data_IF_705296295463
#
_entry.id   IF_705296295463
#
_cell.length_a   1.000
_cell.length_b   1.000
_cell.length_c   1.000
_cell.angle_alpha   90.00
_cell.angle_beta   90.00
_cell.angle_gamma   90.00
#
_symmetry.space_group_name_H-M   'P 1'
#
loop_
_entity.id
_entity.type
_entity.pdbx_description
1 polymer ?
#
# COMPACT_ATOMS: atom_id res chain seq x y z
N UNK A 1 40.98 -18.99 15.41
CA UNK A 1 40.80 -17.03 15.25
C UNK A 1 39.52 -16.89 14.91
N UNK A 2 38.46 -16.38 14.90
CA UNK A 2 37.25 -16.01 14.70
C UNK A 2 37.04 -13.97 14.35
N UNK A 3 37.54 -13.81 13.22
CA UNK A 3 37.37 -12.44 13.02
C UNK A 3 36.29 -11.85 12.89
N UNK A 4 35.42 -11.54 13.60
CA UNK A 4 33.90 -11.07 13.66
C UNK A 4 34.01 -9.43 13.46
N UNK A 5 34.86 -9.24 12.37
CA UNK A 5 34.67 -7.37 11.95
C UNK A 5 33.12 -7.12 12.30
N UNK A 6 32.48 -5.99 13.11
CA UNK A 6 31.80 -5.84 13.01
C UNK A 6 31.71 -4.56 11.52
N UNK A 7 31.07 -4.72 10.40
CA UNK A 7 31.05 -3.76 9.55
C UNK A 7 30.79 -2.30 9.85
N UNK A 8 31.26 -1.34 9.50
CA UNK A 8 31.04 -0.27 9.56
C UNK A 8 29.45 0.36 9.87
N UNK A 9 28.46 0.37 10.27
CA UNK A 9 27.42 0.99 10.24
C UNK A 9 27.40 2.55 9.64
N UNK A 10 26.14 3.22 9.38
CA UNK A 10 26.45 4.26 8.75
C UNK A 10 25.19 5.08 10.04
N UNK A 11 25.55 6.50 9.62
CA UNK A 11 25.42 6.85 10.91
C UNK A 11 23.38 6.96 11.39
N UNK A 12 22.97 6.89 10.27
CA UNK A 12 21.88 6.57 10.02
C UNK A 12 21.54 4.97 10.82
N UNK A 13 21.81 4.09 10.30
CA UNK A 13 22.03 2.76 11.34
C UNK A 13 21.82 2.60 12.71
N UNK A 14 22.49 3.36 12.97
CA UNK A 14 22.90 3.99 14.33
C UNK A 14 22.16 4.58 15.24
N UNK A 15 21.76 5.38 15.00
CA UNK A 15 20.35 6.65 15.26
C UNK A 15 19.31 5.90 14.98
N UNK A 16 18.87 5.04 14.21
CA UNK A 16 17.65 4.12 14.09
C UNK A 16 18.10 2.83 14.87
N UNK A 17 18.95 2.33 15.25
CA UNK A 17 19.29 1.44 16.32
C UNK A 17 19.09 1.83 17.81
N UNK A 18 19.58 2.63 18.03
CA UNK A 18 19.47 3.95 19.24
C UNK A 18 17.83 3.62 19.63
N UNK A 19 17.37 3.97 18.43
CA UNK A 19 15.80 4.74 18.46
C UNK A 19 15.03 3.09 18.69
N UNK A 20 15.56 2.04 18.18
CA UNK A 20 14.77 0.50 18.20
C UNK A 20 15.53 0.35 19.69
N UNK A 21 16.23 0.59 20.63
CA UNK A 21 16.11 0.32 21.97
C UNK A 21 15.25 0.85 22.95
N UNK A 22 15.20 2.12 22.35
CA UNK A 22 14.27 3.20 23.59
C UNK A 22 13.30 3.12 23.39
N UNK A 23 12.25 2.72 22.24
CA UNK A 23 10.93 2.99 22.27
C UNK A 23 10.27 1.70 21.65
N UNK A 24 11.08 0.32 21.96
CA UNK A 24 10.88 -0.78 21.25
C UNK A 24 10.55 -0.68 19.77
N UNK A 25 11.27 -1.08 18.89
CA UNK A 25 11.17 -1.13 17.76
C UNK A 25 9.94 -1.22 16.86
N UNK A 26 8.84 -0.43 16.45
CA UNK A 26 8.34 -0.36 14.91
C UNK A 26 9.17 -1.04 14.15
N UNK A 27 8.99 -2.63 13.74
CA UNK A 27 9.54 -3.47 12.90
C UNK A 27 10.19 -3.19 11.81
N UNK A 28 11.12 -2.61 11.73
CA UNK A 28 11.56 -2.32 10.39
C UNK A 28 11.33 -3.39 9.11
N UNK A 29 10.76 -2.91 8.27
CA UNK A 29 11.03 -3.37 6.83
C UNK A 29 11.75 -3.83 6.39
N UNK A 30 11.97 -5.14 5.96
CA UNK A 30 13.01 -5.82 5.62
C UNK A 30 12.69 -5.20 4.06
N UNK A 31 14.30 -5.12 3.19
CA UNK A 31 13.78 -4.82 1.81
C UNK A 31 13.06 -5.46 0.38
N UNK A 32 12.43 -6.54 0.83
CA UNK A 32 11.50 -7.58 0.09
C UNK A 32 10.29 -7.40 0.30
N UNK A 33 9.83 -7.09 1.94
CA UNK A 33 8.58 -6.32 2.45
C UNK A 33 8.42 -4.83 1.52
N UNK A 34 9.23 -3.73 1.56
CA UNK A 34 9.28 -2.55 0.76
C UNK A 34 8.76 -3.03 -0.34
N UNK A 35 9.44 -3.57 -1.07
CA UNK A 35 9.53 -4.09 -2.46
C UNK A 35 8.21 -4.82 -2.75
N UNK A 36 7.63 -5.44 -2.28
CA UNK A 36 5.85 -6.22 -1.99
C UNK A 36 5.54 -5.12 -1.57
N UNK A 37 4.99 -4.20 -0.99
CA UNK A 37 4.92 -3.20 -0.34
C UNK A 37 4.26 -1.91 -1.99
N UNK A 38 5.56 -1.84 -2.37
CA UNK A 38 5.60 -0.92 -3.53
C UNK A 38 4.52 -1.53 -4.80
N UNK A 39 4.70 -2.70 -4.70
CA UNK A 39 4.17 -3.59 -5.60
C UNK A 39 2.44 -3.36 -5.47
N UNK A 40 1.79 -3.43 -3.89
CA UNK A 40 0.72 -3.76 -4.03
C UNK A 40 0.26 -2.04 -4.39
N UNK A 41 1.10 -1.52 -4.03
CA UNK A 41 0.70 0.59 -4.31
C UNK A 41 0.76 0.56 -5.95
N UNK A 42 1.41 0.10 -6.96
CA UNK A 42 1.13 0.19 -8.11
C UNK A 42 -0.09 -0.77 -8.68
N UNK A 43 -0.12 -1.90 -8.24
CA UNK A 43 -1.48 -2.81 -9.00
C UNK A 43 -2.98 -2.12 -8.11
N UNK A 44 -2.58 -1.15 -7.15
CA UNK A 44 -3.90 -0.86 -6.52
C UNK A 44 -4.05 0.66 -7.38
N UNK A 45 -2.83 1.27 -7.69
CA UNK A 45 -3.28 2.55 -8.65
C UNK A 45 -3.70 2.32 -10.33
N UNK A 46 -3.36 1.43 -10.89
CA UNK A 46 -3.67 0.83 -12.24
C UNK A 46 -4.92 0.32 -11.52
N UNK A 47 -5.33 -0.51 -10.56
CA UNK A 47 -6.90 -1.25 -11.05
C UNK A 47 -7.67 0.46 -10.66
N UNK A 48 -7.40 1.52 -9.66
CA UNK A 48 -8.53 2.21 -9.43
C UNK A 48 -8.22 3.11 -10.96
N UNK A 49 -7.18 3.16 -12.07
CA UNK A 49 -7.48 3.96 -13.06
C UNK A 49 -7.94 3.49 -14.18
N UNK A 50 -8.19 2.19 -13.96
CA UNK A 50 -8.99 1.47 -14.58
C UNK A 50 -10.69 1.58 -14.33
N UNK A 51 -10.59 1.57 -12.88
CA UNK A 51 -12.30 2.40 -12.55
C UNK A 51 -12.76 3.26 -12.94
N UNK A 52 -11.87 4.57 -12.96
CA UNK A 52 -12.07 6.12 -13.00
C UNK A 52 -12.29 5.84 -15.12
N UNK A 53 -11.51 5.14 -15.53
CA UNK A 53 -11.70 5.23 -17.02
C UNK A 53 -13.24 4.73 -17.26
N UNK A 54 -13.36 3.35 -17.61
CA UNK A 54 -14.44 2.58 -17.38
C UNK A 54 -15.85 3.19 -16.79
N UNK A 55 -15.78 4.07 -15.62
CA UNK A 55 -17.04 4.77 -15.24
C UNK A 55 -17.27 5.56 -15.55
N UNK A 56 -15.96 6.94 -15.93
CA UNK A 56 -16.31 7.75 -17.05
C UNK A 56 -16.99 7.87 -18.52
N UNK A 57 -16.34 6.54 -18.48
CA UNK A 57 -17.08 6.04 -20.09
C UNK A 57 -18.56 6.17 -19.94
N UNK A 58 -18.77 4.83 -18.72
CA UNK A 58 -20.28 4.67 -18.62
C UNK A 58 -21.36 6.01 -18.00
N UNK A 59 -20.62 7.13 -17.26
CA UNK A 59 -21.11 8.31 -17.06
C UNK A 59 -21.03 9.60 -18.52
N UNK A 60 -20.50 9.09 -19.69
CA UNK A 60 -20.68 10.15 -20.66
C UNK A 60 -21.53 9.58 -21.21
N UNK A 61 -22.13 8.05 -21.53
CA UNK A 61 -23.29 7.74 -22.02
C UNK A 61 -24.31 7.29 -21.01
N UNK A 62 -24.42 8.00 -20.12
CA UNK A 62 -25.47 8.28 -19.18
C UNK A 62 -26.08 9.73 -19.71
N UNK A 63 -25.01 10.65 -19.82
CA UNK A 63 -25.54 11.69 -19.73
C UNK A 63 -26.21 12.83 -18.74
N UNK A 64 -26.56 13.76 -18.77
CA UNK A 64 -26.83 14.51 -17.38
C UNK A 64 -28.42 13.79 -16.69
N UNK A 65 -28.75 12.86 -17.26
CA UNK A 65 -29.71 11.73 -16.79
C UNK A 65 -29.40 11.40 -15.31
N UNK A 66 -29.93 11.84 -14.23
CA UNK A 66 -29.98 11.13 -12.72
C UNK A 66 -29.88 9.97 -12.31
N UNK A 67 -31.47 9.69 -13.04
CA UNK A 67 -31.69 8.55 -12.79
C UNK A 67 -30.62 7.03 -13.42
N UNK A 68 -29.81 7.43 -14.44
CA UNK A 68 -28.75 6.67 -14.97
C UNK A 68 -27.51 7.01 -14.00
N UNK A 69 -27.18 8.10 -13.62
CA UNK A 69 -25.55 8.68 -13.44
C UNK A 69 -25.48 8.59 -12.00
N UNK A 70 -26.40 8.44 -11.03
CA UNK A 70 -26.29 8.10 -9.17
C UNK A 70 -26.27 6.75 -9.20
N UNK A 71 -26.58 5.47 -9.74
CA UNK A 71 -26.29 4.22 -9.74
C UNK A 71 -24.65 4.00 -10.37
N UNK A 72 -24.51 4.40 -11.14
CA UNK A 72 -23.07 4.55 -11.62
C UNK A 72 -22.40 4.76 -10.86
N UNK A 73 -22.29 6.50 -10.15
CA UNK A 73 -21.11 6.90 -9.31
C UNK A 73 -21.35 6.08 -7.58
N UNK A 74 -22.86 5.51 -7.41
CA UNK A 74 -22.41 4.30 -6.42
C UNK A 74 -21.91 3.33 -6.33
N UNK A 75 -21.58 2.95 -7.34
CA UNK A 75 -21.16 1.38 -7.51
C UNK A 75 -19.84 1.91 -8.41
N UNK A 76 -19.24 2.93 -8.62
CA UNK A 76 -17.40 2.93 -8.22
C UNK A 76 -17.54 3.32 -7.29
N UNK A 77 -18.32 4.32 -6.43
CA UNK A 77 -17.42 4.34 -4.79
C UNK A 77 -17.14 3.05 -3.91
N UNK A 78 -18.35 2.41 -4.63
CA UNK A 78 -18.23 0.70 -3.61
C UNK A 78 -16.97 0.50 -4.09
N UNK A 79 -16.73 0.01 -5.30
CA UNK A 79 -15.61 -0.23 -5.99
C UNK A 79 -14.56 -0.04 -5.62
N UNK A 80 -14.17 1.29 -5.69
CA UNK A 80 -13.22 2.08 -4.88
C UNK A 80 -12.65 1.82 -3.51
N UNK A 81 -13.95 1.47 -2.71
CA UNK A 81 -13.57 1.67 -1.50
C UNK A 81 -13.17 -0.09 -1.11
N UNK A 82 -13.97 -0.97 -2.29
CA UNK A 82 -13.79 -2.56 -1.75
C UNK A 82 -11.84 -2.55 -2.21
N UNK A 83 -11.12 -2.19 -3.52
CA UNK A 83 -10.40 -2.06 -4.04
C UNK A 83 -8.86 -1.50 -2.60
N UNK A 84 -9.48 -0.32 -1.75
CA UNK A 84 -8.55 0.27 -0.65
C UNK A 84 -8.52 -0.78 0.02
N UNK A 85 -9.60 -1.38 0.78
CA UNK A 85 -9.83 -2.22 1.77
C UNK A 85 -8.97 -3.29 1.22
N UNK A 86 -9.00 -4.06 0.21
CA UNK A 86 -8.28 -5.65 -0.39
C UNK A 86 -6.34 -4.94 -0.32
N UNK A 87 -6.48 -3.51 -0.91
CA UNK A 87 -4.41 -3.26 -0.38
C UNK A 87 -4.72 -3.10 0.69
N UNK A 88 -4.83 -2.47 1.91
CA UNK A 88 -4.61 -2.43 2.91
C UNK A 88 -4.57 -3.50 3.88
N UNK A 89 -5.58 -4.62 3.31
CA UNK A 89 -5.54 -6.19 4.04
C UNK A 89 -4.09 -6.68 3.43
N UNK A 90 -3.95 -6.30 2.77
CA UNK A 90 -2.84 -7.32 1.69
C UNK A 90 -1.29 -6.54 2.49
N UNK A 91 -1.22 -5.43 2.51
CA UNK A 91 -0.24 -4.40 3.57
C UNK A 91 0.20 -4.62 4.62
N UNK A 92 -1.21 -4.79 5.35
CA UNK A 92 -1.31 -5.87 6.49
C UNK A 92 -0.27 -6.51 6.63
N UNK A 93 -1.14 -7.26 6.14
CA UNK A 93 -0.28 -9.09 5.84
C UNK A 93 1.15 -8.93 5.60
N UNK A 94 2.09 -8.11 4.67
CA UNK A 94 3.04 -7.98 4.58
C UNK A 94 3.99 -7.12 5.86
N UNK A 95 3.05 -6.30 6.50
CA UNK A 95 3.93 -5.21 7.93
C UNK A 95 3.76 -6.57 8.95
N UNK A 96 2.87 -7.47 8.87
CA UNK A 96 2.74 -8.49 10.15
C UNK A 96 3.66 -9.68 9.58
N UNK A 97 4.14 -10.13 8.49
CA UNK A 97 5.02 -10.95 8.50
C UNK A 97 6.49 -10.51 8.81
N UNK A 98 6.63 -9.52 9.23
CA UNK A 98 7.49 -8.85 10.01
C UNK A 98 8.10 -9.30 11.07
N UNK A 99 7.18 -9.38 11.92
CA UNK A 99 6.64 -9.85 13.28
C UNK A 99 6.77 -11.34 13.43
N UNK A 100 7.55 -12.40 12.68
CA UNK A 100 7.47 -13.72 13.09
C UNK A 100 8.76 -14.18 12.79
#
# INVERSE_FOLDING_TARGET
MKSTGKSLKSALDLAMERLAQRDGSPARLTDVQKAALAEVDRKTKAKLAEREILGSDHLAKAGDDPEKVEPIKAQQRAEIEKIKARAEEEKERIRKGAAS
#
